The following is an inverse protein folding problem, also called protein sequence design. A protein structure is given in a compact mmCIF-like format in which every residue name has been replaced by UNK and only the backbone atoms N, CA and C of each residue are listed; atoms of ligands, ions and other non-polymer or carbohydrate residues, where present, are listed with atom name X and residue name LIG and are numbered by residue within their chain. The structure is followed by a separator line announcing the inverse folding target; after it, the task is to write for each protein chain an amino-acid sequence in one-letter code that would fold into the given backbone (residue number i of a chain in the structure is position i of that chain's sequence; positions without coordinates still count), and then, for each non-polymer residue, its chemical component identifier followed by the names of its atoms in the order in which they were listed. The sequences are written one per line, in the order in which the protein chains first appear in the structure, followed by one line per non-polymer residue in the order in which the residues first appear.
data_IF_731045118666
#
_entry.id   IF_731045118666
#
_cell.length_a   1.000
_cell.length_b   1.000
_cell.length_c   1.000
_cell.angle_alpha   90.00
_cell.angle_beta   90.00
_cell.angle_gamma   90.00
#
_symmetry.space_group_name_H-M   'P 1'
#
loop_
_entity.id
_entity.type
_entity.pdbx_description
1 polymer ?
#
# COMPACT_ATOMS: atom_id res chain seq x y z
N UNK A 1 -31.43 46.60 -2.76
CA UNK A 1 -30.72 45.45 -1.81
C UNK A 1 -31.15 44.11 -1.97
N UNK A 2 -29.74 43.23 -2.24
CA UNK A 2 -29.70 41.82 -3.03
C UNK A 2 -30.11 40.88 -1.50
N UNK A 3 -29.65 41.37 -0.14
CA UNK A 3 -29.93 40.64 1.13
C UNK A 3 -31.48 41.64 1.31
N UNK A 4 -32.73 40.63 1.94
CA UNK A 4 -33.64 40.91 2.57
C UNK A 4 -33.87 39.75 3.93
N UNK A 5 -34.59 40.80 5.04
CA UNK A 5 -34.99 39.90 6.34
C UNK A 5 -36.39 39.36 5.57
N UNK A 6 -36.72 38.43 5.66
CA UNK A 6 -37.91 37.84 5.88
C UNK A 6 -38.65 37.53 7.48
N UNK A 7 -40.19 37.37 6.87
CA UNK A 7 -41.21 37.11 8.38
C UNK A 7 -40.09 36.10 9.26
N UNK A 8 -39.83 34.91 8.43
CA UNK A 8 -39.55 33.87 9.92
C UNK A 8 -37.95 34.27 10.22
N UNK A 9 -37.58 35.22 10.48
CA UNK A 9 -35.81 35.71 10.73
C UNK A 9 -35.12 35.18 10.28
N UNK A 10 -35.00 34.49 8.93
CA UNK A 10 -33.84 34.21 7.81
C UNK A 10 -34.07 35.30 6.75
N UNK A 11 -32.81 35.37 6.18
CA UNK A 11 -32.46 36.19 5.39
C UNK A 11 -32.39 36.18 3.66
N UNK A 12 -33.31 36.03 3.06
CA UNK A 12 -33.09 36.08 1.39
C UNK A 12 -31.95 36.55 0.55
N UNK A 13 -31.28 36.28 -0.08
CA UNK A 13 -30.79 36.57 -1.06
C UNK A 13 -30.85 36.43 -2.51
N UNK A 14 -31.05 37.55 -3.14
CA UNK A 14 -31.79 37.65 -4.73
C UNK A 14 -30.75 38.73 -5.58
N UNK A 15 -30.32 38.18 -6.33
CA UNK A 15 -28.95 38.28 -6.77
C UNK A 15 -29.26 38.25 -8.57
N UNK A 16 -28.89 39.35 -9.42
CA UNK A 16 -29.56 39.73 -10.68
C UNK A 16 -28.43 38.68 -11.70
N UNK A 17 -28.79 37.98 -12.52
CA UNK A 17 -27.43 37.00 -13.35
C UNK A 17 -27.91 37.71 -14.80
N UNK A 18 -26.87 38.64 -15.49
CA UNK A 18 -26.87 38.77 -16.93
C UNK A 18 -26.76 37.45 -18.32
N UNK A 19 -27.87 37.62 -18.93
CA UNK A 19 -27.97 36.44 -20.10
C UNK A 19 -26.74 35.44 -20.18
N UNK A 20 -25.92 36.46 -20.45
CA UNK A 20 -24.68 35.94 -21.18
C UNK A 20 -24.02 34.86 -20.31
N UNK A 21 -24.33 34.85 -19.06
CA UNK A 21 -23.81 33.72 -17.99
C UNK A 21 -24.04 33.06 -17.01
N UNK A 22 -25.42 33.34 -17.91
CA UNK A 22 -26.79 32.22 -16.88
C UNK A 22 -26.17 30.78 -17.19
N UNK A 23 -25.64 30.30 -18.02
CA UNK A 23 -25.02 28.79 -19.18
C UNK A 23 -24.04 28.63 -18.22
N UNK A 24 -23.07 29.90 -18.20
CA UNK A 24 -22.09 29.64 -17.49
C UNK A 24 -21.91 29.32 -16.02
N UNK A 25 -22.69 30.09 -15.16
CA UNK A 25 -23.41 29.46 -13.95
C UNK A 25 -24.39 28.43 -13.87
N UNK A 26 -25.03 27.99 -13.90
CA UNK A 26 -25.94 27.10 -14.17
C UNK A 26 -27.48 27.23 -13.96
N UNK A 27 -27.55 28.69 -14.33
CA UNK A 27 -29.13 29.33 -13.88
C UNK A 27 -29.55 29.38 -14.50
N UNK A 28 -30.56 28.80 -14.43
CA UNK A 28 -32.10 28.84 -15.38
C UNK A 28 -32.78 29.68 -15.49
N UNK A 29 -33.04 30.32 -14.44
CA UNK A 29 -33.55 31.46 -13.99
C UNK A 29 -32.47 32.87 -14.27
N UNK A 30 -33.79 34.47 -14.25
CA UNK A 30 -32.24 35.84 -14.06
C UNK A 30 -32.00 36.41 -12.96
N UNK A 31 -32.09 35.26 -11.59
CA UNK A 31 -31.96 35.60 -10.22
C UNK A 31 -30.97 34.29 -9.69
N UNK A 32 -30.48 34.88 -9.26
CA UNK A 32 -29.52 33.21 -8.10
C UNK A 32 -31.08 33.79 -6.49
N UNK A 33 -31.27 32.80 -6.22
CA UNK A 33 -31.95 32.77 -5.11
C UNK A 33 -31.89 32.36 -3.74
N UNK A 34 -31.39 32.40 -2.85
CA UNK A 34 -30.91 31.31 -1.28
C UNK A 34 -31.44 32.24 0.11
N UNK A 35 -31.64 31.31 0.87
CA UNK A 35 -32.06 31.72 2.20
C UNK A 35 -30.75 31.26 3.14
N UNK A 36 -30.18 32.11 4.10
CA UNK A 36 -29.39 31.97 4.84
C UNK A 36 -30.03 32.12 6.48
N UNK A 37 -29.10 31.36 7.37
CA UNK A 37 -30.00 31.83 8.73
C UNK A 37 -29.23 33.04 9.12
N UNK A 38 -28.20 33.65 8.63
CA UNK A 38 -27.74 35.25 9.59
C UNK A 38 -27.78 35.83 8.32
N UNK A 39 -28.01 37.20 8.59
CA UNK A 39 -27.36 38.52 8.15
C UNK A 39 -25.62 38.16 7.19
N UNK A 40 -24.98 37.88 8.02
CA UNK A 40 -23.43 38.13 7.76
C UNK A 40 -23.31 37.13 6.51
N UNK A 41 -23.71 35.84 6.59
CA UNK A 41 -23.97 34.82 5.78
C UNK A 41 -24.55 34.97 4.15
N UNK A 42 -25.34 35.32 4.25
CA UNK A 42 -25.89 36.17 3.08
C UNK A 42 -25.25 37.29 2.83
N UNK A 43 -24.94 37.83 3.41
CA UNK A 43 -23.46 39.24 2.93
C UNK A 43 -22.40 38.10 2.10
N UNK A 44 -21.66 37.72 2.69
CA UNK A 44 -20.93 36.88 2.10
C UNK A 44 -20.83 36.08 1.12
N UNK A 45 -22.61 35.26 0.58
CA UNK A 45 -22.67 34.69 -0.32
C UNK A 45 -22.96 35.59 -1.62
N UNK A 46 -23.53 36.80 -0.90
CA UNK A 46 -23.61 38.21 -2.30
C UNK A 46 -22.49 38.67 -2.68
N UNK A 47 -21.07 38.37 -1.80
CA UNK A 47 -20.17 39.40 -2.16
C UNK A 47 -19.56 38.41 -3.24
N UNK A 48 -19.89 36.98 -2.97
CA UNK A 48 -18.90 35.61 -3.88
C UNK A 48 -20.01 35.76 -5.18
N UNK A 49 -20.92 36.02 -5.17
CA UNK A 49 -21.87 35.74 -6.51
C UNK A 49 -21.72 36.77 -7.37
N UNK A 50 -21.08 37.75 -6.64
CA UNK A 50 -20.96 39.27 -7.26
C UNK A 50 -19.68 39.07 -8.08
N UNK A 51 -18.67 38.67 -6.89
CA UNK A 51 -17.54 38.52 -7.94
C UNK A 51 -17.33 37.87 -9.03
N UNK A 52 -18.00 36.35 -8.75
CA UNK A 52 -17.91 35.83 -9.66
C UNK A 52 -18.59 35.99 -10.92
N UNK A 53 -20.09 37.10 -10.82
CA UNK A 53 -20.65 37.45 -11.97
C UNK A 53 -19.38 38.34 -12.90
N UNK A 54 -19.03 38.96 -11.96
CA UNK A 54 -17.77 40.48 -12.66
C UNK A 54 -16.37 39.38 -13.03
N UNK A 55 -16.44 38.16 -12.90
CA UNK A 55 -15.26 37.66 -13.41
C UNK A 55 -15.42 36.62 -14.85
N UNK A 56 -16.64 36.59 -14.90
CA UNK A 56 -17.43 35.93 -16.04
C UNK A 56 -17.60 36.91 -17.08
N UNK A 57 -17.94 37.98 -16.32
CA UNK A 57 -18.27 39.52 -17.35
C UNK A 57 -17.09 39.80 -18.24
N UNK A 58 -15.73 39.83 -17.36
CA UNK A 58 -14.30 40.66 -17.92
C UNK A 58 -13.55 39.16 -18.71
N UNK A 59 -14.55 38.26 -18.99
CA UNK A 59 -13.64 37.12 -19.94
C UNK A 59 -12.27 36.31 -18.81
N UNK A 60 -11.54 36.92 -17.60
CA UNK A 60 -11.52 35.94 -16.74
C UNK A 60 -11.62 34.68 -16.94
N UNK A 61 -10.96 33.57 -17.06
CA UNK A 61 -11.22 32.17 -17.34
C UNK A 61 -11.46 32.05 -15.86
N UNK A 62 -12.39 31.00 -15.74
CA UNK A 62 -12.97 30.77 -14.77
C UNK A 62 -11.99 29.35 -14.20
N UNK A 63 -11.13 29.06 -14.45
CA UNK A 63 -10.59 28.32 -14.02
C UNK A 63 -9.26 28.70 -13.06
N UNK A 64 -8.71 30.20 -13.00
CA UNK A 64 -8.03 31.03 -12.19
C UNK A 64 -8.82 30.76 -10.78
N UNK A 65 -10.53 31.51 -10.72
CA UNK A 65 -10.73 31.42 -9.24
C UNK A 65 -10.82 30.47 -8.64
N UNK A 66 -11.30 29.37 -9.41
CA UNK A 66 -11.38 27.43 -8.93
C UNK A 66 -10.61 26.95 -8.08
N UNK A 67 -9.33 27.21 -8.72
CA UNK A 67 -7.91 26.79 -7.82
C UNK A 67 -7.35 27.15 -6.07
N UNK A 68 -7.73 28.37 -6.11
CA UNK A 68 -7.20 28.85 -4.60
C UNK A 68 -8.01 28.01 -3.54
N UNK A 69 -9.06 27.75 -3.27
CA UNK A 69 -10.02 27.14 -1.94
C UNK A 69 -9.97 25.23 -2.21
N UNK A 70 -9.72 25.34 -3.32
CA UNK A 70 -9.97 23.26 -3.11
C UNK A 70 -9.04 22.63 -1.73
N UNK A 71 -10.14 21.92 -1.03
CA UNK A 71 -10.00 20.71 -0.16
C UNK A 71 -8.60 19.75 -0.57
N UNK A 72 -7.67 19.59 0.62
CA UNK A 72 -6.65 18.28 0.13
C UNK A 72 -7.92 16.70 -0.10
N UNK A 73 -8.57 17.07 0.77
CA UNK A 73 -9.39 15.35 0.26
C UNK A 73 -9.98 15.97 -1.30
N UNK A 74 -10.67 16.79 -1.44
CA UNK A 74 -11.28 17.23 -2.78
C UNK A 74 -10.12 16.84 -4.50
N UNK A 75 -8.82 17.77 -4.40
CA UNK A 75 -7.81 17.70 -4.75
C UNK A 75 -7.11 16.40 -5.20
N UNK A 76 -6.98 14.82 -3.66
CA UNK A 76 -6.55 13.58 -3.25
C UNK A 76 -7.70 12.94 -4.44
N UNK A 77 -9.42 12.76 -4.17
CA UNK A 77 -10.17 11.99 -4.80
C UNK A 77 -10.25 12.19 -5.82
N UNK A 78 -10.47 13.65 -6.76
CA UNK A 78 -10.99 14.27 -7.91
C UNK A 78 -9.66 14.26 -9.24
N UNK A 79 -8.43 14.68 -8.33
CA UNK A 79 -7.40 15.11 -9.76
C UNK A 79 -6.26 14.30 -9.50
N UNK A 80 -5.59 13.86 -7.96
CA UNK A 80 -4.36 13.34 -7.98
C UNK A 80 -4.41 11.83 -7.91
N UNK A 81 -5.66 11.42 -7.44
CA UNK A 81 -5.77 9.85 -7.64
C UNK A 81 -6.01 9.29 -9.27
N UNK A 82 -6.34 9.71 -9.76
CA UNK A 82 -6.71 9.20 -11.25
C UNK A 82 -5.26 9.48 -11.85
N UNK A 83 -4.75 10.50 -12.26
CA UNK A 83 -3.20 11.13 -12.12
C UNK A 83 -2.02 9.91 -11.45
N UNK A 84 -1.97 9.88 -10.17
CA UNK A 84 -1.68 8.83 -9.92
C UNK A 84 -1.56 7.01 -10.47
N UNK A 85 -3.17 6.80 -10.24
CA UNK A 85 -3.20 5.47 -11.05
C UNK A 85 -2.70 5.17 -12.62
N UNK A 86 -2.70 6.48 -13.17
CA UNK A 86 -2.16 6.50 -14.93
C UNK A 86 -0.51 7.05 -14.43
N UNK A 87 -0.03 6.71 -13.16
CA UNK A 87 1.44 6.81 -13.24
C UNK A 87 2.16 7.72 -13.67
N UNK A 88 1.41 9.14 -14.06
CA UNK A 88 1.47 10.46 -13.98
C UNK A 88 2.19 11.18 -12.99
N UNK A 89 1.88 10.92 -11.91
CA UNK A 89 2.32 11.65 -10.73
C UNK A 89 3.69 11.75 -10.11
N UNK A 90 3.95 10.82 -10.59
CA UNK A 90 5.89 10.77 -10.59
C UNK A 90 6.14 10.52 -11.85
N UNK A 91 8.12 10.54 -11.16
CA UNK A 91 9.18 10.52 -12.68
C UNK A 91 9.12 8.83 -13.26
N UNK A 92 8.66 7.81 -12.59
CA UNK A 92 8.69 6.20 -12.62
C UNK A 92 8.00 6.08 -14.30
N UNK A 93 8.95 5.27 -15.08
CA UNK A 93 8.43 4.71 -16.74
C UNK A 93 7.54 3.84 -16.52
N UNK A 94 6.63 3.65 -15.28
CA UNK A 94 5.94 2.35 -15.11
C UNK A 94 4.40 2.87 -13.83
N UNK A 95 3.32 2.49 -14.62
CA UNK A 95 2.15 3.03 -13.60
C UNK A 95 2.28 2.02 -12.26
N UNK A 96 2.01 2.43 -11.29
CA UNK A 96 1.71 1.76 -9.80
C UNK A 96 0.80 0.18 -10.53
N UNK A 97 1.32 -0.69 -9.79
CA UNK A 97 0.84 -1.92 -9.41
C UNK A 97 -0.89 -1.87 -8.64
N UNK A 98 -1.63 -2.58 -9.09
CA UNK A 98 -2.61 -3.20 -7.88
C UNK A 98 -2.70 -2.96 -6.52
N UNK A 99 -1.83 -3.73 -6.18
CA UNK A 99 -0.99 -3.83 -4.95
C UNK A 99 -0.66 -2.87 -4.38
N UNK A 100 0.45 -1.75 -5.34
CA UNK A 100 0.61 -0.43 -4.87
C UNK A 100 -0.56 0.69 -4.58
N UNK A 101 -1.47 0.54 -5.57
CA UNK A 101 -2.40 1.57 -5.84
C UNK A 101 -3.53 1.49 -4.05
N UNK A 102 -3.75 0.06 -3.78
CA UNK A 102 -4.46 -0.11 -2.92
C UNK A 102 -3.82 -0.13 -1.24
N UNK A 103 -2.13 -0.16 -1.08
CA UNK A 103 -1.81 0.01 -0.15
C UNK A 103 -1.47 2.03 0.20
N UNK A 104 -1.16 2.42 -1.29
CA UNK A 104 -1.65 4.03 -0.80
C UNK A 104 -2.69 4.42 -0.42
N UNK A 105 -4.12 3.90 -0.81
CA UNK A 105 -5.09 4.14 -0.97
C UNK A 105 -5.49 3.83 0.79
N UNK A 106 -4.55 3.30 1.50
CA UNK A 106 -4.93 2.81 2.67
C UNK A 106 -4.02 3.93 3.44
N UNK A 107 -3.21 3.95 2.73
CA UNK A 107 -1.86 5.27 3.45
C UNK A 107 -3.01 6.33 3.54
N UNK A 108 -3.53 6.81 2.46
CA UNK A 108 -4.07 8.35 2.33
C UNK A 108 -5.31 8.37 3.96
N UNK A 109 -6.49 6.79 3.62
CA UNK A 109 -7.58 7.05 4.41
C UNK A 109 -7.23 6.95 6.00
N UNK A 110 -6.03 6.05 6.64
CA UNK A 110 -5.76 6.07 7.67
C UNK A 110 -4.71 7.35 8.29
N UNK A 111 -4.09 8.30 7.34
CA UNK A 111 -2.83 8.51 7.91
C UNK A 111 -2.71 10.24 7.26
N UNK A 112 -3.22 10.13 5.84
CA UNK A 112 -2.66 11.50 5.83
C UNK A 112 -4.23 12.32 5.31
N UNK A 113 -5.46 11.62 5.35
CA UNK A 113 -6.72 12.38 4.61
C UNK A 113 -6.97 12.68 6.34
N UNK A 114 -6.62 12.34 7.46
CA UNK A 114 -6.93 12.51 8.72
C UNK A 114 -6.33 13.97 9.23
N UNK A 115 -4.97 14.49 9.03
CA UNK A 115 -4.69 15.14 9.12
C UNK A 115 -4.74 16.44 7.87
N UNK A 116 -4.83 16.16 7.01
CA UNK A 116 -5.14 17.32 6.25
C UNK A 116 -6.36 17.44 5.30
N UNK A 117 -7.39 16.57 5.29
CA UNK A 117 -8.34 16.58 4.25
C UNK A 117 -9.73 17.66 4.25
N UNK A 118 -9.59 18.47 5.49
CA UNK A 118 -10.46 19.41 5.56
C UNK A 118 -9.81 20.91 5.72
N UNK A 119 -8.00 21.06 5.24
CA UNK A 119 -8.02 22.50 4.98
C UNK A 119 -7.73 22.29 3.37
N UNK A 120 -7.35 24.06 2.94
CA UNK A 120 -7.38 23.59 1.75
C UNK A 120 -5.89 23.50 0.71
N UNK A 121 -5.85 23.21 -0.20
CA UNK A 121 -4.02 22.98 -0.58
C UNK A 121 -3.31 24.63 -0.41
N UNK A 122 -4.25 26.10 -0.96
CA UNK A 122 -3.41 26.81 -0.91
C UNK A 122 -3.01 26.97 0.87
N UNK A 123 -4.43 27.04 1.34
CA UNK A 123 -3.96 27.37 3.14
C UNK A 123 -2.83 26.52 3.29
N UNK A 124 -3.02 25.09 3.30
CA UNK A 124 -1.46 24.15 4.24
C UNK A 124 -0.51 24.91 3.21
N UNK A 125 -0.08 25.28 1.72
CA UNK A 125 0.96 25.92 1.10
C UNK A 125 1.25 27.06 1.78
N UNK A 126 0.54 28.16 1.83
CA UNK A 126 1.07 29.02 2.83
C UNK A 126 1.49 28.91 3.92
N UNK A 127 0.59 28.04 4.76
CA UNK A 127 1.02 27.96 6.16
C UNK A 127 1.85 26.34 6.49
N UNK A 128 3.37 26.80 6.68
CA UNK A 128 4.33 25.84 6.87
C UNK A 128 4.20 25.27 8.22
N UNK A 129 4.12 26.10 9.31
CA UNK A 129 4.36 25.31 10.51
C UNK A 129 2.92 24.77 10.81
N UNK A 130 1.81 24.57 10.11
CA UNK A 130 0.66 24.02 10.78
C UNK A 130 1.09 22.30 9.74
N UNK A 131 1.67 22.60 8.90
CA UNK A 131 2.00 21.41 8.33
C UNK A 131 3.10 20.82 8.85
N UNK A 132 4.15 21.36 8.85
CA UNK A 132 5.27 21.03 10.55
C UNK A 132 5.15 20.62 11.53
N UNK A 133 3.82 21.13 12.26
CA UNK A 133 3.85 20.56 13.28
C UNK A 133 2.71 18.93 13.11
N UNK A 134 1.98 18.94 12.38
CA UNK A 134 1.17 18.23 11.96
C UNK A 134 1.93 16.38 11.69
N UNK A 135 2.99 16.77 10.74
CA UNK A 135 3.63 16.20 9.94
C UNK A 135 4.69 15.26 11.29
N UNK A 136 5.61 16.52 11.98
CA UNK A 136 6.28 15.92 13.21
C UNK A 136 5.92 14.87 13.68
N UNK A 137 4.03 15.48 14.86
CA UNK A 137 3.28 14.47 15.27
C UNK A 137 3.02 13.29 14.81
N UNK A 138 2.81 12.89 13.08
CA UNK A 138 2.90 11.73 12.42
C UNK A 138 3.93 11.12 12.40
N UNK A 139 5.20 11.84 12.39
CA UNK A 139 6.77 10.71 12.48
C UNK A 139 6.63 10.37 14.08
N UNK A 140 6.48 10.77 14.51
CA UNK A 140 6.38 9.75 16.12
C UNK A 140 5.63 9.35 16.54
N UNK A 141 4.66 8.78 15.69
CA UNK A 141 3.05 7.97 15.70
C UNK A 141 3.72 6.57 14.63
N UNK A 142 3.95 7.45 13.89
CA UNK A 142 4.14 6.15 12.21
C UNK A 142 5.70 6.29 11.65
N UNK A 143 5.96 4.15 12.19
CA UNK A 143 7.89 4.15 11.40
C UNK A 143 7.66 4.60 10.40
N UNK A 144 6.95 4.13 9.63
CA UNK A 144 6.49 3.88 8.14
C UNK A 144 6.58 5.77 7.04
N UNK A 145 6.85 6.50 8.27
CA UNK A 145 6.14 8.29 7.79
C UNK A 145 7.17 8.38 6.76
N UNK A 146 8.25 7.85 5.81
CA UNK A 146 8.85 8.55 4.68
C UNK A 146 7.73 7.98 3.65
N UNK A 147 7.16 7.25 3.64
CA UNK A 147 5.73 7.15 2.37
C UNK A 147 4.76 8.13 3.08
N UNK A 148 4.19 8.59 4.14
CA UNK A 148 3.55 10.14 4.22
C UNK A 148 4.18 11.14 3.46
N UNK A 149 5.04 10.88 3.89
CA UNK A 149 6.42 12.55 3.61
C UNK A 149 5.77 12.00 1.71
N UNK A 150 6.63 11.25 1.39
CA UNK A 150 6.52 11.50 -0.15
C UNK A 150 5.16 12.07 -1.02
N UNK A 151 4.12 11.05 -0.11
CA UNK A 151 3.02 11.52 -0.55
C UNK A 151 2.21 12.94 -0.53
N UNK A 152 2.57 13.23 0.86
CA UNK A 152 2.14 14.62 0.99
C UNK A 152 2.93 15.74 -0.04
N UNK A 153 4.19 15.15 -0.27
CA UNK A 153 5.17 15.77 -0.91
C UNK A 153 4.52 15.93 -2.60
N UNK A 154 4.48 14.47 -3.17
CA UNK A 154 3.55 14.19 -4.12
C UNK A 154 2.13 15.32 -4.61
N UNK A 155 1.40 15.49 -3.83
CA UNK A 155 0.44 16.11 -3.74
C UNK A 155 0.65 17.75 -4.26
N UNK A 156 1.50 18.30 -3.52
CA UNK A 156 1.89 19.62 -3.67
C UNK A 156 2.79 19.96 -4.93
N UNK A 157 3.57 18.82 -5.34
CA UNK A 157 4.82 19.12 -6.40
C UNK A 157 2.94 18.74 -7.56
N UNK A 158 2.06 17.88 -7.44
CA UNK A 158 1.01 17.74 -8.92
C UNK A 158 0.09 19.27 -8.49
N UNK A 159 -0.07 19.51 -7.34
CA UNK A 159 -0.84 21.03 -7.19
C UNK A 159 -0.51 22.33 -7.99
N UNK A 160 1.68 22.52 -7.75
CA UNK A 160 2.12 22.97 -8.98
C UNK A 160 2.42 22.97 -9.95
N UNK A 161 2.61 22.08 -10.49
CA UNK A 161 2.42 21.54 -12.41
C UNK A 161 0.63 21.61 -12.51
N UNK A 162 -0.45 21.40 -12.06
CA UNK A 162 -1.54 21.98 -12.61
C UNK A 162 -1.83 23.40 -12.27
N UNK A 163 -1.24 24.43 -11.56
CA UNK A 163 -1.48 25.80 -11.31
C UNK A 163 -2.61 26.48 -10.64
N UNK A 164 -2.44 24.67 -9.39
CA UNK A 164 -3.50 25.15 -8.13
C UNK A 164 -2.99 26.12 -7.43
N UNK A 165 -1.22 26.07 -6.91
CA UNK A 165 -0.87 26.80 -6.71
C UNK A 165 0.54 27.23 -6.85
N UNK A 166 1.05 28.30 -6.92
CA UNK A 166 2.56 28.99 -7.78
C UNK A 166 3.35 27.80 -7.79
N UNK A 167 3.80 27.39 -6.23
CA UNK A 167 4.71 26.64 -6.06
C UNK A 167 4.80 26.19 -4.61
N UNK A 168 5.66 24.72 -4.96
CA UNK A 168 5.57 24.09 -3.54
C UNK A 168 6.37 24.63 -2.66
N UNK A 169 5.49 25.38 -1.30
CA UNK A 169 6.46 26.02 -0.62
C UNK A 169 7.06 25.01 0.70
N UNK A 170 6.36 24.00 0.40
CA UNK A 170 6.34 22.85 1.95
C UNK A 170 7.74 21.91 1.32
N UNK A 171 7.93 21.57 0.33
CA UNK A 171 9.14 20.85 -0.45
C UNK A 171 10.46 20.38 0.09
N UNK A 172 10.75 21.68 0.63
CA UNK A 172 12.13 22.39 1.46
C UNK A 172 11.39 21.66 3.19
N UNK A 173 10.85 22.00 3.43
CA UNK A 173 10.04 21.95 5.43
C UNK A 173 9.80 20.66 4.68
N UNK A 174 9.05 19.59 4.17
CA UNK A 174 8.84 18.35 4.48
C UNK A 174 9.71 17.02 4.36
N UNK A 175 10.95 17.72 3.67
CA UNK A 175 11.80 16.95 3.25
C UNK A 175 13.11 16.60 4.70
N UNK A 176 12.99 17.71 5.27
CA UNK A 176 13.75 17.72 6.61
C UNK A 176 13.25 16.86 7.95
N UNK A 177 11.72 16.93 7.63
CA UNK A 177 11.19 16.39 8.59
C UNK A 177 11.85 14.44 8.94
N UNK A 178 12.29 14.22 9.78
CA UNK A 178 12.90 12.64 9.76
C UNK A 178 11.84 12.20 10.45
N UNK A 179 11.93 10.87 10.31
CA UNK A 179 10.99 9.57 10.63
C UNK A 179 11.71 8.33 11.76
N UNK A 180 10.95 9.99 13.06
CA UNK A 180 11.55 10.10 14.65
C UNK A 180 11.32 8.56 14.92
N UNK A 181 10.05 8.14 14.68
CA UNK A 181 9.65 6.91 15.30
C UNK A 181 10.11 5.30 14.92
N UNK A 182 10.29 5.65 13.16
CA UNK A 182 11.64 4.88 12.83
C UNK A 182 12.88 4.62 13.67
N UNK A 183 13.71 5.81 13.68
CA UNK A 183 15.06 6.17 14.11
C UNK A 183 14.63 5.07 15.87
N UNK A 184 14.11 5.73 16.68
CA UNK A 184 13.83 5.33 18.26
C UNK A 184 13.92 3.87 18.07
N UNK A 185 12.64 2.97 16.80
CA UNK A 185 12.78 1.61 16.53
C UNK A 185 14.10 0.69 16.31
N UNK A 186 15.04 1.28 15.48
CA UNK A 186 16.11 0.89 14.65
C UNK A 186 17.68 1.02 16.54
N UNK A 187 17.23 2.01 17.18
CA UNK A 187 18.14 2.42 18.48
C UNK A 187 17.82 1.10 19.20
N UNK A 188 16.54 0.77 19.22
CA UNK A 188 16.34 -0.12 20.21
C UNK A 188 16.74 -1.71 19.85
N UNK A 189 16.98 -1.71 18.74
CA UNK A 189 17.07 -2.97 17.47
C UNK A 189 18.90 -3.68 18.52
N UNK A 190 18.76 -4.51 18.88
CA UNK A 190 20.13 -5.08 18.61
C UNK A 190 20.48 -6.42 17.49
N UNK A 191 21.94 -6.25 16.95
CA UNK A 191 21.47 -6.49 16.05
C UNK A 191 21.55 -8.12 15.68
N UNK A 192 21.72 -8.85 17.19
CA UNK A 192 21.49 -10.45 16.84
C UNK A 192 20.20 -10.88 17.17
N UNK A 193 18.94 -9.87 16.50
CA UNK A 193 17.34 -9.40 16.68
C UNK A 193 17.37 -9.50 15.32
N UNK A 194 18.79 -9.45 14.31
CA UNK A 194 18.21 -9.49 12.33
C UNK A 194 18.41 -10.90 12.20
N UNK A 195 19.23 -11.51 12.67
CA UNK A 195 18.98 -13.11 12.32
C UNK A 195 18.93 -13.98 13.23
N UNK A 196 18.83 -15.34 12.79
CA UNK A 196 19.02 -16.54 14.18
C UNK A 196 20.51 -16.90 14.27
N UNK A 197 21.10 -17.25 15.55
CA UNK A 197 21.89 -17.98 15.41
C UNK A 197 21.81 -19.69 14.98
N UNK A 198 23.28 -19.98 14.65
CA UNK A 198 23.24 -21.49 14.39
C UNK A 198 22.16 -22.44 15.25
N UNK A 199 22.29 -22.37 16.64
CA UNK A 199 21.62 -23.00 17.69
C UNK A 199 19.92 -22.67 17.41
N UNK A 200 19.78 -21.36 17.79
CA UNK A 200 18.50 -20.94 16.92
C UNK A 200 17.17 -21.54 16.14
N UNK A 201 18.18 -21.76 15.31
CA UNK A 201 17.99 -21.96 13.62
C UNK A 201 17.61 -23.49 14.02
N UNK A 202 18.56 -23.97 14.85
CA UNK A 202 18.50 -26.22 14.80
C UNK A 202 16.91 -26.10 15.10
N UNK A 203 17.02 -24.83 16.49
CA UNK A 203 15.63 -25.41 17.34
C UNK A 203 14.31 -25.36 16.89
N UNK A 204 14.17 -24.63 15.55
CA UNK A 204 13.49 -23.95 14.27
C UNK A 204 13.21 -25.65 13.89
N UNK A 205 14.34 -25.87 13.67
CA UNK A 205 14.36 -27.18 12.21
C UNK A 205 13.74 -28.29 13.44
N UNK A 206 14.15 -28.65 14.37
CA UNK A 206 14.05 -29.81 15.44
C UNK A 206 12.57 -29.33 15.74
N UNK A 207 12.21 -28.45 15.74
CA UNK A 207 10.61 -28.22 15.94
C UNK A 207 9.65 -28.39 15.02
N UNK A 208 9.97 -28.16 13.94
CA UNK A 208 8.69 -28.53 12.35
C UNK A 208 9.49 -29.81 12.65
N UNK A 209 10.46 -30.59 12.34
CA UNK A 209 10.55 -32.30 12.43
C UNK A 209 9.91 -32.64 13.42
N UNK A 210 9.49 -32.67 14.96
CA UNK A 210 8.84 -32.82 15.63
C UNK A 210 7.28 -33.15 15.65
N UNK A 211 6.69 -31.45 15.01
CA UNK A 211 5.69 -31.44 14.44
C UNK A 211 4.63 -31.82 13.38
N UNK A 212 6.15 -32.79 12.68
CA UNK A 212 5.97 -33.47 11.09
C UNK A 212 5.33 -34.58 11.90
N UNK A 213 6.74 -35.19 12.59
CA UNK A 213 6.35 -37.02 13.36
C UNK A 213 5.24 -37.29 14.14
N UNK A 214 4.78 -35.94 14.93
CA UNK A 214 3.68 -35.91 15.66
C UNK A 214 2.06 -35.49 15.50
N UNK A 215 2.34 -35.59 13.95
CA UNK A 215 0.83 -35.25 12.67
C UNK A 215 0.16 -33.84 12.79
N UNK A 216 1.57 -33.01 13.65
CA UNK A 216 0.96 -31.80 13.71
C UNK A 216 1.05 -30.56 12.55
N UNK A 217 1.93 -30.90 12.02
CA UNK A 217 2.29 -30.11 10.92
C UNK A 217 2.37 -31.07 8.98
N UNK A 218 1.85 -30.27 8.14
CA UNK A 218 1.69 -31.36 7.01
C UNK A 218 3.24 -31.81 6.49
N UNK A 219 3.52 -32.34 5.44
CA UNK A 219 4.64 -32.59 4.93
C UNK A 219 4.92 -31.64 3.87
N UNK A 220 3.74 -30.98 3.54
CA UNK A 220 3.49 -29.75 2.57
C UNK A 220 4.55 -28.32 3.44
N UNK A 221 3.67 -28.45 4.44
CA UNK A 221 4.41 -27.26 5.00
C UNK A 221 5.14 -26.87 5.77
N UNK A 222 6.17 -28.89 6.20
CA UNK A 222 7.30 -28.45 6.43
C UNK A 222 8.22 -28.56 5.36
N UNK A 223 8.57 -29.13 3.91
CA UNK A 223 8.88 -28.49 2.98
C UNK A 223 9.16 -27.70 2.22
N UNK A 224 7.66 -26.30 2.33
CA UNK A 224 7.62 -25.33 2.32
C UNK A 224 8.59 -24.36 2.92
N UNK A 225 8.59 -24.76 4.37
CA UNK A 225 9.69 -23.90 5.08
C UNK A 225 11.28 -23.95 5.06
N UNK A 226 11.34 -25.50 4.51
CA UNK A 226 12.82 -25.59 4.14
C UNK A 226 13.24 -25.21 2.92
N UNK A 227 12.26 -25.22 1.89
CA UNK A 227 12.60 -24.39 0.54
C UNK A 227 12.62 -23.15 0.80
N UNK A 228 12.00 -22.72 1.58
CA UNK A 228 11.99 -21.10 1.45
C UNK A 228 13.46 -20.12 2.48
N UNK A 229 13.59 -21.29 3.32
CA UNK A 229 14.94 -21.06 3.97
C UNK A 229 16.48 -21.53 3.30
N UNK A 230 16.20 -22.52 2.59
CA UNK A 230 17.55 -22.88 1.45
C UNK A 230 17.58 -22.20 0.29
N UNK A 231 16.54 -21.97 -0.56
CA UNK A 231 16.81 -20.49 -0.90
C UNK A 231 16.96 -19.34 -0.80
N UNK A 232 16.78 -19.15 0.40
CA UNK A 232 16.93 -17.02 1.39
C UNK A 232 16.02 -16.66 0.02
N UNK A 233 14.65 -16.80 -0.10
CA UNK A 233 14.05 -16.02 -1.35
C UNK A 233 12.89 -15.35 -0.28
N UNK A 234 12.10 -14.97 -1.13
CA UNK A 234 11.35 -14.21 -0.85
C UNK A 234 10.09 -15.19 -0.64
N UNK A 235 9.19 -15.22 0.95
CA UNK A 235 8.18 -16.35 0.39
C UNK A 235 7.55 -16.41 -0.50
N UNK A 236 7.26 -14.96 -1.24
CA UNK A 236 6.21 -15.30 -2.36
C UNK A 236 6.93 -15.79 -3.84
N UNK A 237 7.94 -16.00 -3.69
CA UNK A 237 9.36 -16.47 -4.78
C UNK A 237 8.59 -18.02 -4.66
N UNK A 238 9.25 -18.51 -3.68
CA UNK A 238 8.47 -20.30 -2.98
C UNK A 238 6.76 -20.17 -3.21
N UNK A 239 6.09 -19.62 -2.90
CA UNK A 239 4.65 -19.96 -3.30
C UNK A 239 4.71 -19.57 -4.75
N UNK A 240 5.47 -19.72 -6.04
CA UNK A 240 5.00 -19.53 -7.18
C UNK A 240 5.92 -20.40 -7.67
N UNK A 241 6.54 -21.32 -6.70
CA UNK A 241 7.30 -22.24 -7.82
C UNK A 241 6.15 -23.80 -8.04
N UNK A 242 6.35 -23.89 -9.85
CA UNK A 242 5.91 -24.94 -10.28
C UNK A 242 6.64 -26.24 -10.40
N UNK A 243 6.45 -27.22 -10.30
CA UNK A 243 6.69 -28.31 -10.58
C UNK A 243 7.83 -28.26 -12.17
N UNK A 244 7.20 -27.50 -13.00
CA UNK A 244 8.70 -27.55 -14.28
C UNK A 244 9.83 -26.60 -13.72
N UNK A 245 9.92 -25.84 -12.61
CA UNK A 245 10.54 -24.84 -12.20
C UNK A 245 11.71 -25.56 -11.25
N UNK A 246 11.92 -27.03 -10.93
CA UNK A 246 12.54 -27.60 -10.01
C UNK A 246 13.42 -28.94 -11.26
N UNK A 247 13.74 -29.36 -11.25
CA UNK A 247 14.50 -30.28 -11.60
C UNK A 247 15.65 -31.34 -10.76
N UNK A 248 14.73 -32.33 -10.15
CA UNK A 248 15.34 -32.84 -8.97
C UNK A 248 16.37 -33.76 -9.86
N UNK A 249 16.65 -33.86 -10.98
CA UNK A 249 17.58 -35.13 -11.23
C UNK A 249 19.08 -34.25 -11.30
N UNK A 250 19.21 -32.77 -11.34
CA UNK A 250 20.16 -32.20 -11.37
C UNK A 250 20.12 -31.22 -10.17
N UNK A 251 19.32 -31.62 -8.97
CA UNK A 251 19.32 -30.78 -8.06
C UNK A 251 19.38 -29.46 -7.93
N UNK A 252 18.80 -29.07 -9.03
CA UNK A 252 18.54 -27.14 -9.26
C UNK A 252 16.71 -26.81 -9.06
N UNK A 253 16.64 -25.12 -8.57
CA UNK A 253 15.68 -24.73 -9.12
C UNK A 253 15.40 -23.45 -9.33
N UNK A 254 14.82 -23.43 -10.36
CA UNK A 254 14.86 -21.75 -11.57
C UNK A 254 13.82 -20.85 -10.86
N UNK A 255 14.49 -19.77 -10.31
CA UNK A 255 13.02 -18.95 -9.90
C UNK A 255 13.52 -17.67 -10.25
N UNK A 256 11.51 -17.74 -10.84
CA UNK A 256 11.74 -16.67 -12.12
C UNK A 256 10.44 -15.82 -11.23
N UNK A 257 9.70 -16.60 -11.09
CA UNK A 257 8.14 -15.67 -10.69
C UNK A 257 7.73 -15.61 -9.09
N UNK A 258 6.92 -14.63 -8.45
CA UNK A 258 6.73 -14.43 -7.06
C UNK A 258 4.77 -14.45 -7.45
N UNK A 259 4.22 -14.71 -6.37
CA UNK A 259 2.93 -14.92 -6.08
C UNK A 259 2.82 -13.17 -5.47
N UNK A 260 1.75 -12.27 -6.07
CA UNK A 260 1.19 -11.26 -5.35
C UNK A 260 0.00 -11.84 -4.38
N UNK A 261 -0.58 -10.14 -3.41
CA UNK A 261 -1.67 -10.58 -2.64
C UNK A 261 -3.02 -11.08 -3.12
N UNK A 262 -3.08 -11.05 -4.41
CA UNK A 262 -3.81 -11.41 -5.15
C UNK A 262 -3.78 -12.95 -5.92
N UNK A 263 -3.00 -13.42 -5.87
CA UNK A 263 -2.29 -14.61 -6.29
C UNK A 263 -2.08 -14.79 -7.34
N UNK A 264 -1.95 -13.42 -8.15
CA UNK A 264 -1.48 -13.54 -9.53
C UNK A 264 0.08 -13.58 -9.53
N UNK A 265 0.38 -14.96 -10.17
CA UNK A 265 1.69 -14.91 -10.76
C UNK A 265 2.73 -13.63 -11.43
N UNK A 266 3.65 -12.80 -11.12
CA UNK A 266 4.04 -11.91 -11.43
C UNK A 266 5.85 -12.06 -11.43
N UNK A 267 6.66 -11.18 -12.64
CA UNK A 267 8.12 -12.36 -12.29
C UNK A 267 9.17 -11.46 -11.34
N UNK A 268 9.71 -11.67 -10.88
CA UNK A 268 10.58 -11.21 -9.78
C UNK A 268 10.79 -9.95 -9.70
N UNK A 269 11.29 -9.36 -8.22
CA UNK A 269 11.68 -7.58 -8.09
C UNK A 269 13.21 -7.75 -9.32
N UNK A 270 12.99 -7.18 -10.25
CA UNK A 270 13.78 -6.72 -10.98
C UNK A 270 13.88 -7.89 -12.15
N UNK A 271 13.07 -8.13 -12.40
CA UNK A 271 13.22 -9.32 -13.50
C UNK A 271 14.17 -10.67 -13.20
N UNK A 272 14.88 -10.47 -12.66
CA UNK A 272 16.18 -11.37 -12.19
C UNK A 272 15.36 -13.47 -12.18
N UNK A 273 16.39 -13.98 -13.33
CA UNK A 273 16.00 -15.13 -13.64
C UNK A 273 17.59 -15.85 -12.85
N UNK A 274 17.08 -16.34 -11.00
CA UNK A 274 18.16 -17.36 -10.45
C UNK A 274 17.99 -18.94 -10.61
N UNK A 275 19.18 -19.45 -10.90
CA UNK A 275 18.92 -20.72 -10.60
C UNK A 275 19.89 -21.30 -9.56
N UNK A 276 19.38 -21.87 -8.82
CA UNK A 276 19.52 -22.28 -7.08
C UNK A 276 20.06 -24.07 -6.83
N UNK A 277 21.34 -24.45 -6.77
CA UNK A 277 21.34 -25.62 -6.45
C UNK A 277 21.10 -25.86 -4.95
N UNK A 278 20.16 -27.27 -5.11
CA UNK A 278 20.00 -27.45 -3.76
C UNK A 278 20.57 -28.42 -3.34
N UNK A 279 20.90 -28.43 -1.92
CA UNK A 279 20.84 -29.92 -1.47
C UNK A 279 20.59 -31.08 -1.71
N UNK A 280 21.04 -32.60 -1.70
CA UNK A 280 20.39 -33.97 -1.29
C UNK A 280 18.76 -34.17 -0.39
N UNK A 281 18.82 -33.21 0.15
CA UNK A 281 17.92 -33.32 1.78
C UNK A 281 16.86 -32.99 1.21
N UNK A 282 16.93 -31.46 0.48
CA UNK A 282 15.76 -30.88 -0.17
C UNK A 282 15.48 -31.51 -1.40
N UNK A 283 15.80 -32.37 -2.06
CA UNK A 283 15.69 -32.79 -3.51
C UNK A 283 15.02 -34.27 -2.78
N UNK A 284 15.08 -34.88 -1.44
CA UNK A 284 14.31 -35.91 -0.80
C UNK A 284 12.98 -35.94 -0.83
N UNK A 285 12.86 -34.08 0.29
CA UNK A 285 11.67 -33.93 0.63
C UNK A 285 10.42 -33.46 -0.30
N UNK A 286 11.31 -32.95 -1.30
CA UNK A 286 10.23 -32.19 -2.50
C UNK A 286 9.92 -33.41 -3.63
N UNK A 287 10.64 -34.42 -3.92
CA UNK A 287 10.26 -35.67 -4.30
C UNK A 287 9.74 -36.63 -3.85
N UNK A 288 9.54 -36.36 -2.51
CA UNK A 288 8.53 -37.51 -1.32
C UNK A 288 7.01 -36.51 -1.72
N UNK A 289 7.45 -35.24 -1.40
CA UNK A 289 6.25 -34.17 -1.47
C UNK A 289 5.33 -34.23 -3.08
N UNK A 290 6.43 -34.49 -3.85
CA UNK A 290 5.57 -34.51 -5.09
C UNK A 290 4.63 -35.48 -5.24
N UNK A 291 4.99 -36.74 -4.85
CA UNK A 291 4.51 -38.42 -4.64
C UNK A 291 2.93 -38.58 -3.74
N UNK A 292 3.05 -37.20 -2.80
CA UNK A 292 2.24 -37.16 -1.59
C UNK A 292 1.36 -35.79 -2.63
N UNK A 293 1.56 -35.21 -3.34
CA UNK A 293 0.61 -34.10 -3.81
C UNK A 293 0.02 -35.01 -4.80
N UNK A 294 0.55 -35.76 -5.68
CA UNK A 294 -0.02 -36.30 -6.63
C UNK A 294 -1.05 -37.18 -6.17
N UNK A 295 -1.12 -37.72 -4.90
CA UNK A 295 -2.09 -38.72 -4.37
C UNK A 295 -3.20 -37.60 -4.25
N UNK A 296 -2.92 -36.64 -3.49
CA UNK A 296 -3.69 -35.89 -2.85
C UNK A 296 -4.48 -34.95 -3.74
N UNK A 297 -4.38 -34.99 -5.16
CA UNK A 297 -4.86 -33.78 -6.13
C UNK A 297 -6.00 -35.07 -6.59
N UNK A 298 -5.45 -36.44 -6.87
CA UNK A 298 -6.24 -37.24 -7.29
C UNK A 298 -7.48 -37.61 -6.87
N UNK A 299 -7.51 -37.52 -5.27
CA UNK A 299 -8.96 -37.88 -4.25
C UNK A 299 -9.68 -36.23 -4.54
N UNK A 300 -9.17 -35.76 -5.63
CA UNK A 300 -10.44 -34.63 -6.45
C UNK A 300 -10.40 -34.38 -7.54
N UNK A 301 -10.12 -35.30 -8.52
CA UNK A 301 -10.12 -35.76 -9.71
C UNK A 301 -9.16 -34.68 -10.34
N UNK A 302 -7.83 -34.08 -10.00
CA UNK A 302 -7.00 -33.49 -10.34
C UNK A 302 -5.40 -34.32 -10.77
N UNK A 303 -5.51 -33.61 -11.84
CA UNK A 303 -4.26 -34.38 -13.03
C UNK A 303 -3.09 -33.12 -12.33
N UNK A 304 -1.85 -34.13 -12.02
CA UNK A 304 -0.59 -33.05 -11.28
C UNK A 304 0.10 -33.27 -12.47
N UNK A 305 0.20 -31.85 -13.15
CA UNK A 305 1.21 -31.54 -13.90
C UNK A 305 2.53 -30.73 -14.16
N UNK A 306 3.05 -30.51 -15.04
CA UNK A 306 4.48 -29.88 -14.39
C UNK A 306 4.05 -28.35 -14.61
N UNK A 307 2.91 -27.53 -14.77
CA UNK A 307 2.58 -26.52 -14.62
C UNK A 307 1.60 -26.35 -13.09
N UNK A 308 1.37 -27.73 -12.40
CA UNK A 308 1.33 -27.62 -10.92
C UNK A 308 2.13 -26.69 -10.43
N UNK A 309 1.48 -25.50 -9.11
CA UNK A 309 2.27 -24.60 -8.19
C UNK A 309 2.42 -26.08 -7.57
N UNK A 310 3.83 -25.71 -6.88
CA UNK A 310 4.33 -26.54 -5.73
C UNK A 310 3.42 -27.12 -4.16
N UNK A 311 3.05 -25.88 -3.79
CA UNK A 311 2.62 -25.61 -2.75
C UNK A 311 1.37 -24.95 -2.58
N UNK A 312 0.22 -26.03 -2.44
CA UNK A 312 -1.30 -25.42 -2.66
C UNK A 312 -2.01 -25.82 -1.39
N UNK A 313 -3.04 -25.21 -1.19
CA UNK A 313 -3.99 -25.91 -0.10
C UNK A 313 -5.34 -25.71 -0.38
N UNK A 314 -6.48 -25.91 0.59
CA UNK A 314 -7.70 -25.57 0.45
C UNK A 314 -7.95 -24.66 1.30
N UNK A 315 -8.45 -23.35 0.67
CA UNK A 315 -8.78 -22.38 1.16
C UNK A 315 -10.03 -22.52 1.96
N UNK A 316 -10.57 -21.48 2.76
CA UNK A 316 -11.32 -21.10 3.69
C UNK A 316 -13.20 -21.25 2.86
N UNK A 317 -12.81 -20.96 1.82
CA UNK A 317 -14.18 -21.26 0.87
C UNK A 317 -14.53 -22.72 0.65
N UNK A 318 -13.22 -23.46 1.05
CA UNK A 318 -13.15 -24.93 0.22
C UNK A 318 -12.57 -25.24 -0.71
N UNK A 319 -12.22 -24.13 -2.14
CA UNK A 319 -11.61 -23.92 -3.33
C UNK A 319 -10.13 -25.33 -2.81
N UNK A 320 -10.20 -26.39 -3.56
CA UNK A 320 -8.94 -27.40 -3.65
C UNK A 320 -7.94 -26.73 -4.51
N UNK A 321 -6.81 -27.02 -4.34
CA UNK A 321 -5.75 -26.83 -5.11
C UNK A 321 -5.35 -25.31 -5.25
N UNK A 322 -5.66 -24.17 -4.22
CA UNK A 322 -5.34 -22.69 -4.37
C UNK A 322 -4.47 -22.47 -4.18
N UNK A 323 -3.73 -21.42 -4.61
CA UNK A 323 -2.84 -20.97 -4.73
C UNK A 323 -2.67 -20.48 -3.22
N UNK A 324 -0.97 -20.71 -2.53
CA UNK A 324 -0.96 -20.49 -0.89
C UNK A 324 -1.27 -18.26 -0.59
N UNK A 325 -2.19 -17.85 0.09
CA UNK A 325 -2.45 -16.84 0.97
C UNK A 325 -0.83 -15.57 1.42
N UNK A 326 -0.62 -14.63 1.28
CA UNK A 326 0.51 -13.86 1.58
C UNK A 326 0.85 -14.43 2.85
N UNK A 327 0.37 -14.77 3.76
CA UNK A 327 0.53 -14.91 5.61
C UNK A 327 0.86 -16.33 5.86
N UNK A 328 0.63 -17.19 4.87
CA UNK A 328 0.56 -18.82 5.24
C UNK A 328 1.43 -18.93 5.70
N UNK A 329 2.57 -19.32 5.74
CA UNK A 329 4.20 -19.93 6.18
C UNK A 329 4.13 -18.71 7.17
N UNK A 330 3.92 -17.19 7.39
CA UNK A 330 3.50 -16.78 8.94
C UNK A 330 3.40 -17.36 9.89
N UNK A 331 1.84 -17.34 9.35
CA UNK A 331 0.50 -18.29 10.00
C UNK A 331 1.06 -19.70 10.89
N UNK A 332 1.77 -20.97 9.83
CA UNK A 332 2.27 -21.65 10.23
C UNK A 332 3.64 -21.90 11.05
N UNK A 333 4.87 -20.82 11.31
CA UNK A 333 5.89 -20.29 11.71
C UNK A 333 4.97 -20.46 13.46
N UNK A 334 4.22 -19.09 13.36
CA UNK A 334 3.07 -18.82 14.93
C UNK A 334 2.45 -19.45 14.95
N UNK A 335 2.44 -21.05 14.78
CA UNK A 335 1.43 -22.20 15.04
C UNK A 335 2.16 -23.09 15.87
N UNK A 336 3.98 -23.16 15.20
CA UNK A 336 4.84 -24.12 15.65
C UNK A 336 5.59 -23.11 16.88
N UNK A 337 6.20 -22.04 17.04
CA UNK A 337 6.13 -21.33 17.94
C UNK A 337 5.56 -21.20 18.90
N UNK A 338 3.61 -21.25 19.16
CA UNK A 338 3.17 -21.70 20.17
C UNK A 338 3.37 -22.84 20.81
N UNK A 339 3.37 -23.78 19.70
CA UNK A 339 3.61 -24.87 20.56
C UNK A 339 4.95 -25.14 21.10
N UNK A 340 6.03 -24.59 20.69
CA UNK A 340 7.24 -24.40 21.21
C UNK A 340 7.58 -23.37 21.83
N UNK A 341 7.19 -22.82 23.04
CA UNK A 341 7.27 -21.57 23.45
C UNK A 341 8.79 -20.98 23.73
N UNK A 342 9.70 -21.76 23.68
CA UNK A 342 11.42 -21.40 23.96
C UNK A 342 11.65 -21.27 22.82
N UNK A 343 11.29 -21.49 21.38
CA UNK A 343 11.83 -20.70 19.98
C UNK A 343 11.96 -19.48 20.12
N UNK A 344 13.30 -18.30 19.41
CA UNK A 344 13.47 -17.46 19.36
C UNK A 344 12.29 -17.32 18.23
N UNK A 345 11.80 -15.78 18.84
CA UNK A 345 10.99 -15.29 17.57
C UNK A 345 11.44 -15.30 16.37
N UNK A 346 11.12 -15.36 14.96
CA UNK A 346 11.19 -15.45 13.65
C UNK A 346 9.73 -15.34 12.88
N UNK A 347 10.24 -14.54 11.29
CA UNK A 347 9.42 -14.54 10.65
C UNK A 347 10.29 -14.91 9.09
N UNK A 348 9.41 -15.42 8.28
CA UNK A 348 10.21 -16.05 6.83
C UNK A 348 10.74 -15.10 6.38
N UNK A 349 10.62 -13.47 6.51
CA UNK A 349 11.68 -12.12 6.17
C UNK A 349 13.07 -12.94 6.99
N UNK A 350 13.09 -12.77 8.74
CA UNK A 350 13.96 -13.10 9.31
C UNK A 350 15.03 -14.49 8.92
N UNK A 351 14.48 -15.76 8.44
CA UNK A 351 14.99 -16.77 7.89
C UNK A 351 15.41 -16.54 6.73
N UNK A 352 15.03 -15.44 5.61
CA UNK A 352 15.77 -15.33 4.57
C UNK A 352 16.98 -14.40 5.26
N UNK A 353 17.38 -13.49 6.05
CA UNK A 353 18.63 -12.78 6.66
C UNK A 353 19.26 -14.14 7.43
N UNK A 354 18.70 -14.90 8.13
CA UNK A 354 19.20 -15.77 8.91
C UNK A 354 20.39 -16.58 7.46
N UNK A 355 19.36 -17.48 7.04
CA UNK A 355 20.18 -17.92 5.32
C UNK A 355 21.77 -16.91 4.42
N UNK A 356 21.32 -15.80 4.46
CA UNK A 356 22.02 -15.00 3.68
C UNK A 356 23.52 -14.24 4.43
N UNK A 357 23.26 -14.83 5.71
CA UNK A 357 24.09 -14.55 7.00
C UNK A 357 24.95 -15.08 7.40
N UNK A 358 24.44 -16.36 7.52
CA UNK A 358 25.30 -17.92 7.47
C UNK A 358 25.63 -18.17 6.20
N UNK A 359 25.75 -18.02 5.03
CA UNK A 359 26.13 -18.44 3.81
C UNK A 359 27.01 -17.40 3.29
N UNK A 360 27.18 -16.34 3.89
CA UNK A 360 28.69 -15.06 4.00
C UNK A 360 29.21 -15.75 5.00
N UNK A 361 29.54 -16.16 6.39
CA UNK A 361 30.15 -16.70 7.37
C UNK A 361 30.69 -17.89 6.86
N UNK A 362 30.15 -18.94 6.04
CA UNK A 362 30.75 -20.20 5.43
C UNK A 362 31.75 -19.97 4.50
#
# INVERSE_FOLDING_TARGET
MAVTKTNSNTYNLKVYIPKEIRSKMGIKGNHFVKRYKTRKEAKEAELEILTKIHQLENGEDILLSKTSDILFSEFFNNIWWDSYKAGQTTSTTKPPTQVTIDNTKTVFRKHILPMFGNYSINFLNQNKQVVLNLMTAKAEEYANFKVIRSYVNSIFDWAEELEYIESNRLSKTIKRIKATKKLKLQDSKNEDDLYLSSEELQDWFDAFREDLENDKLSLKDYVLFFTTFILSDRKSESYALHWKNIDLANAQIDLRHALDKYKNVKSTKGNKKTIFSIPSYLVSLLSEWKKQQKYELAKFGIMQTSDQLVFTYIDTKGNVNSPLHVDYLNNKMNSVKRRHPKLKHATPHKLRHTGTTLAKKA
#
